data_IF_728744389291
#
_entry.id   IF_728744389291
#
_cell.length_a   1.000
_cell.length_b   1.000
_cell.length_c   1.000
_cell.angle_alpha   90.00
_cell.angle_beta   90.00
_cell.angle_gamma   90.00
#
_symmetry.space_group_name_H-M   'P 1'
#
loop_
_entity.id
_entity.type
_entity.pdbx_description
1 polymer ?
#
# COMPACT_ATOMS: atom_id res chain seq x y z
N UNK A 1 6.01 18.72 17.82
CA UNK A 1 5.53 18.19 18.51
C UNK A 1 6.41 16.83 18.30
N UNK A 2 7.09 16.47 18.33
CA UNK A 2 7.78 15.23 17.78
C UNK A 2 8.49 14.91 19.04
N UNK A 3 9.30 14.32 20.43
CA UNK A 3 10.14 13.83 21.26
C UNK A 3 10.98 13.28 20.72
N UNK A 4 12.23 13.59 20.12
CA UNK A 4 12.98 12.27 19.90
C UNK A 4 14.02 11.55 21.17
N UNK A 5 12.45 10.99 22.00
CA UNK A 5 12.54 10.12 23.17
C UNK A 5 12.50 8.77 23.30
N UNK A 6 13.60 7.35 23.43
CA UNK A 6 13.07 6.53 22.74
C UNK A 6 11.62 5.96 24.05
N UNK A 7 11.94 6.72 25.13
CA UNK A 7 10.90 5.93 26.03
C UNK A 7 9.40 6.03 25.36
N UNK A 8 9.03 7.18 24.98
CA UNK A 8 7.61 7.46 24.49
C UNK A 8 7.69 7.05 22.54
N UNK A 9 8.54 6.84 21.99
CA UNK A 9 8.17 7.26 20.68
C UNK A 9 7.09 6.46 20.09
N UNK A 10 6.14 5.18 20.22
CA UNK A 10 4.76 5.06 20.53
C UNK A 10 3.41 5.72 20.61
N UNK A 11 3.73 6.46 21.42
CA UNK A 11 3.14 7.56 21.85
C UNK A 11 2.98 8.81 21.09
N UNK A 12 3.38 9.15 20.05
CA UNK A 12 3.57 10.52 18.83
C UNK A 12 2.21 10.81 18.35
N UNK A 13 1.08 10.68 18.96
CA UNK A 13 -0.27 11.06 17.91
C UNK A 13 0.07 12.14 16.78
N UNK A 14 -0.54 11.91 15.90
CA UNK A 14 -0.33 12.49 14.84
C UNK A 14 0.57 12.16 13.21
N UNK A 15 1.08 10.32 14.04
CA UNK A 15 2.30 9.74 13.00
C UNK A 15 1.79 9.98 11.45
N UNK A 16 0.63 9.65 11.51
CA UNK A 16 -0.18 9.68 9.83
C UNK A 16 0.21 10.89 9.09
N UNK A 17 0.15 11.95 9.93
CA UNK A 17 0.32 13.53 9.29
C UNK A 17 1.83 13.43 8.52
N UNK A 18 3.22 13.24 9.47
CA UNK A 18 4.19 12.71 8.86
C UNK A 18 4.60 12.23 7.42
N UNK A 19 3.62 11.49 7.23
CA UNK A 19 3.35 11.06 5.76
C UNK A 19 4.03 12.07 4.37
N UNK A 20 3.07 13.21 4.82
CA UNK A 20 3.87 14.43 3.75
C UNK A 20 4.63 15.16 3.69
N UNK A 21 5.43 14.91 5.36
CA UNK A 21 6.36 15.58 5.80
C UNK A 21 7.95 14.36 5.40
N UNK A 22 7.59 13.21 4.91
CA UNK A 22 8.48 12.26 4.65
C UNK A 22 8.77 12.10 3.11
N UNK A 23 7.34 12.43 2.63
CA UNK A 23 7.32 12.11 1.18
C UNK A 23 6.04 13.29 0.55
N UNK A 24 6.69 14.31 0.26
CA UNK A 24 6.05 15.96 0.23
C UNK A 24 6.24 15.99 -1.27
N UNK A 25 7.34 15.36 -2.04
CA UNK A 25 6.64 15.38 -3.72
C UNK A 25 6.52 14.37 -4.68
N UNK A 26 6.71 13.37 -3.94
CA UNK A 26 6.81 11.65 -4.34
C UNK A 26 6.22 11.07 -3.42
N UNK A 27 5.11 9.81 -3.71
CA UNK A 27 4.76 8.47 -2.72
C UNK A 27 5.82 7.32 -2.31
N UNK A 28 5.52 6.71 -1.34
CA UNK A 28 6.74 5.73 -1.12
C UNK A 28 6.92 4.70 -2.03
N UNK A 29 8.30 4.54 -2.74
CA UNK A 29 8.83 3.36 -3.40
C UNK A 29 9.66 2.75 -2.58
N UNK A 30 9.23 1.17 -3.07
CA UNK A 30 9.49 0.15 -1.87
C UNK A 30 10.29 -0.99 -2.95
N UNK A 31 11.61 -1.12 -2.96
CA UNK A 31 12.19 -2.17 -4.14
C UNK A 31 12.42 -3.42 -3.47
N UNK A 32 12.07 -4.77 -3.69
CA UNK A 32 12.43 -6.18 -3.23
C UNK A 32 13.77 -6.24 -3.46
N UNK A 33 14.23 -6.39 -2.40
CA UNK A 33 15.57 -6.60 -2.10
C UNK A 33 16.51 -5.58 -1.98
N UNK A 34 16.19 -4.47 -1.77
CA UNK A 34 16.99 -3.44 -1.66
C UNK A 34 16.53 -2.55 -0.55
N UNK A 35 15.13 -2.23 -0.82
CA UNK A 35 14.85 -1.24 0.26
C UNK A 35 14.29 -2.40 1.96
N UNK A 36 14.38 -1.72 3.04
CA UNK A 36 14.42 -2.53 4.49
C UNK A 36 12.99 -2.17 4.84
N UNK A 37 12.09 -2.73 4.92
CA UNK A 37 10.75 -2.44 5.58
C UNK A 37 10.69 -2.07 7.02
N UNK A 38 11.73 -2.12 8.29
CA UNK A 38 11.54 -1.52 9.16
C UNK A 38 11.83 -0.24 9.07
N UNK A 39 12.17 0.22 7.82
CA UNK A 39 12.79 1.75 7.65
C UNK A 39 11.47 2.51 6.37
N UNK A 40 11.71 1.91 5.28
CA UNK A 40 11.12 2.57 4.21
C UNK A 40 9.86 2.22 3.90
N UNK A 41 9.14 0.93 4.76
CA UNK A 41 7.93 1.05 4.44
C UNK A 41 7.21 1.85 5.85
N UNK A 42 6.47 2.32 5.00
CA UNK A 42 5.42 3.23 6.22
C UNK A 42 3.81 3.07 6.53
N UNK A 43 4.07 2.63 7.89
CA UNK A 43 3.12 1.75 8.51
C UNK A 43 1.44 2.02 8.72
N UNK A 44 0.96 3.09 7.49
CA UNK A 44 0.03 3.07 7.34
C UNK A 44 -0.41 3.96 5.96
N UNK A 45 -1.00 3.12 4.40
CA UNK A 45 -1.60 3.84 3.29
C UNK A 45 -2.10 4.82 3.53
N UNK A 46 -1.98 6.81 3.79
CA UNK A 46 -3.02 7.30 4.02
C UNK A 46 -2.92 8.60 3.23
N UNK A 47 -3.59 9.53 2.79
CA UNK A 47 -3.65 10.62 2.42
C UNK A 47 -2.24 11.42 2.68
N UNK A 48 -1.84 12.67 1.34
CA UNK A 48 -0.95 13.22 1.50
C UNK A 48 -1.42 14.86 1.91
N UNK A 49 -1.08 15.25 3.44
CA UNK A 49 -1.86 16.75 3.08
C UNK A 49 -0.86 17.60 2.53
N UNK A 50 -2.03 18.28 2.06
CA UNK A 50 -0.96 19.65 0.83
C UNK A 50 -1.73 21.02 1.25
N UNK A 51 -2.32 21.31 2.44
CA UNK A 51 -3.00 22.47 3.29
C UNK A 51 -3.36 21.48 4.13
N UNK A 52 -4.33 22.96 4.95
CA UNK A 52 -5.29 22.35 6.29
C UNK A 52 -5.70 21.75 5.96
N UNK A 53 -6.76 21.84 4.88
CA UNK A 53 -8.21 20.84 4.77
C UNK A 53 -7.96 20.42 3.91
N UNK A 54 -7.03 20.42 2.44
CA UNK A 54 -6.74 19.82 1.47
C UNK A 54 -5.78 18.48 1.57
N UNK A 55 -6.34 17.25 1.13
CA UNK A 55 -5.46 15.86 0.88
C UNK A 55 -5.28 14.88 -0.43
N UNK A 56 -4.64 14.76 -0.66
CA UNK A 56 -4.45 14.17 -1.71
C UNK A 56 -4.51 12.60 -1.91
N UNK A 57 -4.81 11.63 -2.95
CA UNK A 57 -4.61 10.17 -2.68
C UNK A 57 -3.13 10.09 -2.90
N UNK A 58 -2.48 9.00 -2.54
CA UNK A 58 -1.34 8.58 -2.44
C UNK A 58 -1.35 7.07 -3.90
N UNK A 59 -0.02 6.77 -4.39
CA UNK A 59 0.01 5.73 -4.65
C UNK A 59 1.43 5.48 -4.71
N UNK A 60 1.28 4.20 -4.09
CA UNK A 60 2.99 3.50 -3.37
C UNK A 60 3.40 2.59 -4.37
N UNK A 61 4.49 2.38 -4.74
CA UNK A 61 5.45 1.61 -5.70
C UNK A 61 6.01 0.88 -5.34
N UNK A 62 5.93 -0.84 -5.47
CA UNK A 62 6.72 -2.07 -5.21
C UNK A 62 7.29 -2.44 -6.58
N UNK A 63 8.38 -1.95 -6.32
CA UNK A 63 9.17 -2.62 -7.64
C UNK A 63 9.47 -3.66 -7.40
N UNK A 64 10.27 -4.84 -8.61
CA UNK A 64 10.98 -6.24 -7.83
C UNK A 64 11.04 -6.97 -9.40
N UNK A 65 12.00 -7.39 -9.36
CA UNK A 65 12.08 -8.04 -10.57
C UNK A 65 11.86 -9.62 -10.88
N UNK A 66 11.45 -10.15 -11.80
CA UNK A 66 10.88 -11.83 -12.19
C UNK A 66 11.79 -11.54 -13.17
N UNK A 67 12.47 -13.00 -13.24
CA UNK A 67 13.56 -13.69 -13.55
C UNK A 67 13.08 -14.12 -15.18
N UNK A 68 11.81 -14.54 -15.16
CA UNK A 68 10.82 -14.93 -16.72
C UNK A 68 9.37 -15.18 -16.25
N UNK A 69 8.31 -14.78 -16.88
CA UNK A 69 7.27 -14.86 -16.39
C UNK A 69 6.80 -16.45 -17.48
N UNK A 70 5.84 -16.91 -16.77
CA UNK A 70 5.22 -18.22 -17.28
C UNK A 70 4.07 -18.00 -18.12
N UNK A 71 4.12 -17.92 -19.25
CA UNK A 71 2.71 -17.30 -20.04
C UNK A 71 1.62 -18.59 -19.92
N UNK A 72 0.66 -17.20 -19.96
CA UNK A 72 -0.83 -18.30 -19.94
C UNK A 72 -0.66 -18.99 -18.80
N UNK A 73 0.17 -18.05 -17.76
CA UNK A 73 -0.53 -18.26 -16.02
C UNK A 73 -0.75 -17.34 -15.60
N UNK A 74 -1.81 -18.06 -14.16
CA UNK A 74 -2.26 -16.91 -13.27
C UNK A 74 -1.22 -16.95 -12.03
N UNK A 75 -0.85 -15.96 -12.04
CA UNK A 75 -0.05 -16.02 -10.73
C UNK A 75 -1.06 -15.17 -9.45
N UNK A 76 -0.56 -15.19 -7.99
CA UNK A 76 -1.59 -14.72 -6.69
C UNK A 76 -1.20 -13.88 -5.97
N UNK A 77 -1.81 -12.49 -6.38
CA UNK A 77 -1.67 -11.56 -5.11
C UNK A 77 -2.80 -11.70 -3.70
N UNK A 78 -1.88 -11.50 -2.80
CA UNK A 78 -2.66 -11.51 -1.65
C UNK A 78 -2.02 -10.26 -0.96
N UNK A 79 -3.46 -9.62 -0.64
CA UNK A 79 -3.42 -8.24 0.22
C UNK A 79 -3.99 -8.38 1.54
N UNK A 80 -3.43 -8.82 2.23
CA UNK A 80 -4.18 -8.63 3.85
C UNK A 80 -3.60 -7.15 4.45
N UNK A 81 -4.92 -6.72 4.65
CA UNK A 81 -5.08 -5.31 5.86
C UNK A 81 -5.53 -5.75 7.04
N UNK A 82 -4.42 -5.24 8.15
CA UNK A 82 -4.66 -5.16 9.03
C UNK A 82 -5.57 -3.86 9.87
N UNK A 83 -5.97 -3.14 9.23
CA UNK A 83 -7.30 -1.77 9.49
C UNK A 83 -7.47 -1.17 8.31
N UNK A 84 -8.68 -0.75 7.74
CA UNK A 84 -8.96 0.02 7.05
C UNK A 84 -10.25 1.17 7.40
N UNK A 85 -9.55 2.46 7.09
CA UNK A 85 -10.56 3.34 7.94
C UNK A 85 -11.18 4.22 6.30
N UNK A 86 -12.36 3.83 5.93
CA UNK A 86 -13.01 4.76 4.92
C UNK A 86 -12.00 4.97 3.47
N UNK A 87 -11.39 4.02 3.10
CA UNK A 87 -10.34 3.50 2.34
C UNK A 87 -11.07 2.95 1.19
N UNK A 88 -10.23 2.82 -0.41
CA UNK A 88 -10.35 2.32 -1.28
C UNK A 88 -8.76 2.08 -1.74
N UNK A 89 -8.69 0.94 -2.03
CA UNK A 89 -7.05 0.24 -2.82
C UNK A 89 -7.23 0.02 -3.55
N UNK A 90 -6.48 0.52 -4.89
CA UNK A 90 -6.94 0.10 -6.45
C UNK A 90 -4.96 -0.18 -6.50
N UNK A 91 -4.87 -1.67 -7.44
CA UNK A 91 -4.42 -2.11 -7.70
C UNK A 91 -3.84 -2.42 -9.42
N UNK A 92 -2.62 -1.45 -9.84
CA UNK A 92 -2.34 -1.82 -11.38
C UNK A 92 -0.92 -2.49 -11.04
N UNK A 93 -0.57 -3.10 -12.58
CA UNK A 93 0.68 -3.90 -12.88
C UNK A 93 1.29 -2.61 -13.84
N UNK A 94 2.58 -2.78 -13.64
CA UNK A 94 3.18 -2.08 -14.71
C UNK A 94 3.04 -0.36 -15.42
N UNK A 95 1.61 -0.12 -15.54
CA UNK A 95 0.74 1.10 -15.97
C UNK A 95 0.32 2.02 -14.86
N UNK A 96 0.55 2.55 -14.75
CA UNK A 96 -0.34 3.62 -13.48
C UNK A 96 -1.30 4.20 -13.84
N UNK A 97 -1.50 4.01 -15.41
CA UNK A 97 -2.84 5.16 -15.81
C UNK A 97 -3.46 4.82 -16.60
N UNK A 98 -4.25 3.31 -16.08
CA UNK A 98 -4.63 2.70 -16.72
C UNK A 98 -6.12 3.15 -16.46
N UNK A 99 -7.30 3.19 -16.96
CA UNK A 99 -8.28 4.08 -16.76
C UNK A 99 -8.99 2.95 -15.41
N UNK A 100 -8.74 1.94 -15.97
CA UNK A 100 -9.81 0.81 -14.96
C UNK A 100 -8.51 0.01 -14.80
N UNK A 101 -8.43 0.34 -12.97
CA UNK A 101 -7.40 -0.88 -12.42
C UNK A 101 -7.72 -2.01 -12.62
N UNK A 102 -6.21 -3.63 -12.52
CA UNK A 102 -6.69 -4.20 -12.95
C UNK A 102 -7.34 -4.86 -11.34
N UNK A 103 -7.71 -4.11 -10.22
CA UNK A 103 -7.99 -4.52 -9.34
C UNK A 103 -8.59 -3.53 -8.05
N UNK A 104 -9.76 -3.50 -7.52
CA UNK A 104 -10.36 -2.57 -6.18
C UNK A 104 -10.54 -3.34 -5.64
N UNK A 105 -10.57 -3.08 -4.03
CA UNK A 105 -11.34 -3.05 -2.67
C UNK A 105 -12.93 -3.06 -2.83
N UNK A 106 -12.97 -1.64 -3.89
CA UNK A 106 -14.10 -0.81 -3.35
C UNK A 106 -13.96 -0.07 -2.09
N UNK A 107 -14.89 0.62 -1.94
CA UNK A 107 -15.38 1.39 -0.35
C UNK A 107 -15.05 0.40 0.63
N UNK A 108 -14.21 0.42 1.35
CA UNK A 108 -14.05 -0.27 2.68
C UNK A 108 -13.95 0.52 3.82
N UNK A 109 -14.11 -0.18 5.10
CA UNK A 109 -13.34 0.23 6.54
C UNK A 109 -14.25 1.09 7.52
N UNK A 110 -14.15 0.90 7.87
CA UNK A 110 -15.10 1.65 9.41
C UNK A 110 -14.07 1.78 10.32
N UNK A 111 -13.16 1.57 10.38
CA UNK A 111 -12.50 1.25 11.90
C UNK A 111 -11.52 2.75 12.17
N UNK A 112 -10.70 2.78 13.29
CA UNK A 112 -10.30 4.24 13.51
C UNK A 112 -8.89 3.90 14.29
N UNK A 113 -8.24 2.55 13.55
CA UNK A 113 -7.24 2.29 14.51
C UNK A 113 -6.22 3.20 14.13
N UNK A 114 -5.94 3.58 12.65
CA UNK A 114 -5.01 4.82 12.29
C UNK A 114 -5.30 6.16 12.72
N UNK A 115 -6.16 6.45 13.04
CA UNK A 115 -7.00 7.95 14.26
C UNK A 115 -6.33 7.65 15.73
N UNK A 116 -6.87 6.46 15.88
CA UNK A 116 -6.06 6.32 17.76
C UNK A 116 -5.13 5.38 17.93
N UNK A 117 -3.88 5.31 16.80
CA UNK A 117 -2.55 4.37 17.16
C UNK A 117 -2.78 3.18 17.35
N UNK A 118 -3.90 2.46 16.52
CA UNK A 118 -4.12 0.87 17.39
C UNK A 118 -3.02 0.17 16.10
N UNK A 119 -2.71 -0.57 17.13
CA UNK A 119 -2.24 -1.93 16.22
C UNK A 119 -3.48 -2.92 15.39
N UNK A 120 -4.12 -2.56 15.48
CA UNK A 120 -5.52 -3.66 15.34
C UNK A 120 -6.97 -3.21 14.70
N UNK A 121 -6.87 -3.66 13.37
CA UNK A 121 -8.76 -3.26 13.34
C UNK A 121 -9.07 -4.33 12.73
N UNK A 122 -10.08 -4.31 11.67
CA UNK A 122 -10.39 -5.55 10.87
C UNK A 122 -9.85 -6.16 9.99
N UNK A 123 -9.58 -7.25 10.38
CA UNK A 123 -8.24 -7.81 9.10
C UNK A 123 -9.37 -8.24 8.37
N UNK A 124 -8.99 -8.30 7.10
CA UNK A 124 -9.92 -8.24 5.87
C UNK A 124 -8.18 -9.09 4.60
N UNK A 125 -8.47 -10.20 3.92
CA UNK A 125 -7.72 -10.20 2.64
C UNK A 125 -8.33 -10.38 1.68
N UNK A 126 -7.65 -10.55 0.67
CA UNK A 126 -7.94 -10.44 -0.56
C UNK A 126 -6.97 -10.64 -1.57
N UNK A 127 -7.22 -12.02 -2.82
CA UNK A 127 -6.85 -12.93 -3.21
C UNK A 127 -6.92 -12.67 -4.89
N UNK A 128 -6.09 -12.02 -5.17
CA UNK A 128 -6.17 -11.56 -6.54
C UNK A 128 -4.94 -12.19 -7.79
N UNK A 129 -6.53 -12.45 -8.79
CA UNK A 129 -6.04 -13.11 -9.61
C UNK A 129 -4.98 -12.22 -10.57
N UNK A 130 -3.70 -12.54 -10.92
CA UNK A 130 -2.63 -11.71 -12.04
C UNK A 130 -2.08 -12.36 -12.75
N UNK A 131 -2.85 -12.53 -14.41
CA UNK A 131 -2.67 -12.92 -14.98
C UNK A 131 -1.24 -12.54 -15.63
N UNK A 132 -0.69 -13.72 -16.26
CA UNK A 132 0.91 -13.28 -16.60
C UNK A 132 1.20 -12.33 -17.56
N UNK A 133 0.46 -11.66 -18.38
CA UNK A 133 -0.14 -10.99 -19.58
C UNK A 133 0.74 -9.29 -18.53
N UNK A 134 0.01 -9.20 -17.60
CA UNK A 134 0.55 -7.77 -16.85
C UNK A 134 1.73 -7.88 -16.25
N UNK A 135 2.61 -8.88 -16.09
CA UNK A 135 3.68 -8.62 -15.96
C UNK A 135 4.71 -9.27 -17.35
N UNK A 136 6.33 -9.23 -16.93
CA UNK A 136 7.40 -9.08 -17.91
C UNK A 136 8.31 -9.87 -17.17
N UNK A 137 9.15 -10.16 -18.03
CA UNK A 137 10.70 -10.80 -17.59
C UNK A 137 11.80 -9.27 -16.82
N UNK A 138 12.17 -9.47 -16.13
CA UNK A 138 13.08 -8.11 -15.59
C UNK A 138 12.00 -7.08 -14.64
N UNK A 139 12.49 -5.74 -14.60
CA UNK A 139 11.72 -5.21 -13.70
C UNK A 139 10.10 -4.95 -13.54
N UNK A 140 9.19 -5.12 -12.68
CA UNK A 140 8.06 -4.98 -12.68
C UNK A 140 7.52 -3.86 -11.43
N UNK A 141 6.72 -3.34 -11.89
CA UNK A 141 5.93 -2.43 -10.86
C UNK A 141 4.58 -2.70 -10.15
N UNK A 142 4.36 -2.51 -9.05
CA UNK A 142 2.58 -2.76 -8.67
C UNK A 142 2.51 -1.32 -8.22
N UNK A 143 1.64 -0.51 -8.04
CA UNK A 143 1.06 0.50 -8.06
C UNK A 143 -0.12 0.24 -7.56
N UNK A 144 0.01 0.80 -5.89
CA UNK A 144 -1.06 0.94 -4.73
C UNK A 144 -1.35 2.06 -4.52
N UNK A 145 -2.93 2.43 -5.06
CA UNK A 145 -3.11 3.79 -4.98
C UNK A 145 -4.39 3.24 -3.49
N UNK A 146 -4.47 4.02 -2.37
CA UNK A 146 -5.38 4.63 -1.86
C UNK A 146 -6.31 6.08 -2.83
N UNK A 147 -7.28 5.62 -3.01
CA UNK A 147 -7.93 6.70 -3.88
C UNK A 147 -9.17 7.71 -3.28
N UNK A 148 -9.26 7.40 -1.64
CA UNK A 148 -10.28 8.47 -1.00
C UNK A 148 -9.19 9.11 0.19
N UNK A 149 -9.34 10.54 -0.37
CA UNK A 149 -8.56 11.63 -0.03
C UNK A 149 -9.52 12.81 0.95
N UNK A 150 -10.53 12.68 1.48
CA UNK A 150 -11.56 13.68 1.87
C UNK A 150 -11.07 14.06 3.31
N UNK A 151 -10.48 13.23 4.42
CA UNK A 151 -9.98 13.42 5.11
C UNK A 151 -8.52 13.09 5.97
N UNK A 152 -7.56 13.09 6.69
CA UNK A 152 -6.32 12.92 6.88
C UNK A 152 -6.44 11.45 7.36
N UNK A 153 -7.57 10.47 7.66
CA UNK A 153 -7.07 9.25 8.42
C UNK A 153 -8.00 8.70 7.36
N UNK A 154 -8.30 8.53 6.20
CA UNK A 154 -8.36 7.61 5.30
C UNK A 154 -7.32 6.97 4.84
N UNK A 155 -7.32 5.91 4.93
CA UNK A 155 -6.53 4.87 4.46
C UNK A 155 -6.64 3.44 4.78
N UNK A 156 -4.94 2.62 4.61
CA UNK A 156 -5.15 1.12 5.38
C UNK A 156 -3.94 1.07 5.55
N UNK A 157 -3.74 -0.16 7.27
CA UNK A 157 -2.89 -0.42 7.12
C UNK A 157 -2.56 -1.92 6.73
N UNK A 158 -1.40 -2.41 5.82
CA UNK A 158 -0.69 -3.71 5.51
C UNK A 158 -0.72 -4.88 6.51
N UNK A 159 -1.31 -5.81 6.48
CA UNK A 159 -0.35 -6.82 7.38
C UNK A 159 0.73 -7.88 6.91
N UNK A 160 0.59 -7.84 5.28
CA UNK A 160 1.04 -8.56 4.48
C UNK A 160 0.92 -8.08 2.39
N UNK A 161 1.91 -8.35 2.01
CA UNK A 161 1.37 -8.24 0.63
C UNK A 161 2.48 -9.58 0.53
N UNK A 162 1.78 -10.46 -0.83
CA UNK A 162 2.38 -11.03 -0.96
C UNK A 162 2.01 -11.83 -2.60
N UNK A 163 2.94 -11.62 -3.79
CA UNK A 163 2.49 -12.11 -4.83
C UNK A 163 3.13 -13.68 -5.23
N UNK A 164 2.79 -14.12 -5.51
CA UNK A 164 2.94 -16.07 -5.84
C UNK A 164 3.27 -16.75 -7.14
N UNK A 165 3.93 -17.21 -7.81
CA UNK A 165 4.11 -18.05 -8.54
C UNK A 165 2.85 -18.91 -8.99
N UNK A 166 2.44 -19.03 -10.50
CA UNK A 166 1.35 -20.69 -10.76
C UNK A 166 1.99 -21.98 -9.93
N UNK A 167 1.29 -22.56 -9.56
CA UNK A 167 1.57 -24.02 -9.08
C UNK A 167 2.70 -24.81 -9.93
N UNK A 168 3.45 -25.14 -9.55
CA UNK A 168 4.18 -26.07 -9.92
C UNK A 168 3.68 -27.10 -10.76
N UNK A 169 3.31 -27.32 -11.81
CA UNK A 169 2.80 -28.71 -13.13
C UNK A 169 3.47 -30.19 -12.20
N UNK A 170 3.48 -30.62 -11.20
CA UNK A 170 3.86 -32.00 -11.33
C UNK A 170 3.93 -32.74 -11.89
#
# INVERSE_FOLDING_TARGET
LYANSDINKFRQYGLWERYAELYPDNDLIYTVGVSDYHRDWFFAHVTRRVSETIFKATTWQIIFPLEDVIPSANYTMRMALASASRAEVQVRFNNPNLNNPHFRTMAIGTDNAIARHGIHGLYRLYNIDVPSEWLRAGSNTIYLRQSKHDSPFQGVMYDYIRLEGPPQRL
#
